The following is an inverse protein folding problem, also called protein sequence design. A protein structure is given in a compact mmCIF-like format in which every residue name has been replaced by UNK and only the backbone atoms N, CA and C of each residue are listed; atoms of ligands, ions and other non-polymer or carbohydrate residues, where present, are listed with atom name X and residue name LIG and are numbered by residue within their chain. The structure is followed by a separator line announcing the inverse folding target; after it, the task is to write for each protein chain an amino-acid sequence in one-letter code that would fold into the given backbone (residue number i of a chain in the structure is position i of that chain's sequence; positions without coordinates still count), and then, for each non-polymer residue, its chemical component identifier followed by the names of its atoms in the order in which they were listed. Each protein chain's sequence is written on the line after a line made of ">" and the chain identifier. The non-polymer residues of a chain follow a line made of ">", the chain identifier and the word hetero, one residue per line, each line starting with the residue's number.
data_IF_102626164742
#
_entry.id   IF_102626164742
#
_cell.length_a   1.000
_cell.length_b   1.000
_cell.length_c   1.000
_cell.angle_alpha   90.00
_cell.angle_beta   90.00
_cell.angle_gamma   90.00
#
_symmetry.space_group_name_H-M   'P 1'
#
loop_
_entity.id
_entity.type
_entity.pdbx_description
1 polymer ?
#
# COMPACT_ATOMS: atom_id res chain seq x y z
N UNK A 1 -17.89 -19.51 12.63
CA UNK A 1 -18.28 -19.12 13.80
C UNK A 1 -18.11 -17.70 13.85
N UNK A 2 -18.99 -16.71 13.60
CA UNK A 2 -18.62 -15.49 13.90
C UNK A 2 -19.51 -15.17 14.66
N UNK A 3 -18.48 -14.44 15.73
CA UNK A 3 -19.35 -13.88 17.22
C UNK A 3 -19.10 -11.83 16.66
N UNK A 4 -20.43 -11.62 17.22
CA UNK A 4 -20.92 -10.55 16.54
C UNK A 4 -20.27 -9.71 18.51
N UNK A 5 -20.44 -8.33 18.69
CA UNK A 5 -20.28 -7.68 19.48
C UNK A 5 -21.46 -7.76 20.25
N UNK A 6 -23.00 -7.83 20.00
CA UNK A 6 -23.57 -7.99 20.54
C UNK A 6 -23.93 -9.35 21.06
N UNK A 7 -23.42 -10.05 21.30
CA UNK A 7 -23.08 -11.29 22.35
C UNK A 7 -22.37 -11.48 23.42
N UNK A 8 -21.08 -10.53 23.07
CA UNK A 8 -20.75 -10.16 24.10
C UNK A 8 -20.68 -9.29 25.74
N UNK A 9 -21.76 -8.09 24.85
CA UNK A 9 -22.03 -7.16 25.90
C UNK A 9 -23.30 -7.53 26.21
N UNK A 10 -24.35 -8.64 25.67
CA UNK A 10 -25.46 -8.78 26.66
C UNK A 10 -25.13 -10.23 27.23
N UNK A 11 -23.78 -10.93 27.70
CA UNK A 11 -23.92 -11.60 28.32
C UNK A 11 -22.89 -11.01 29.51
N UNK A 12 -22.31 -9.65 29.25
CA UNK A 12 -21.70 -8.62 30.24
C UNK A 12 -23.03 -8.62 31.14
N UNK A 13 -23.77 -7.62 30.23
CA UNK A 13 -25.05 -7.37 31.01
C UNK A 13 -25.68 -8.06 32.09
N UNK A 14 -25.92 -9.73 31.40
CA UNK A 14 -26.58 -10.69 31.65
C UNK A 14 -25.63 -10.90 33.32
N UNK A 15 -24.24 -11.32 33.40
CA UNK A 15 -23.51 -10.75 34.54
C UNK A 15 -23.79 -10.16 35.62
N UNK A 16 -24.06 -8.98 35.19
CA UNK A 16 -23.94 -8.08 36.13
C UNK A 16 -25.65 -8.01 36.97
N UNK A 17 -26.48 -8.15 36.21
CA UNK A 17 -28.02 -8.40 36.87
C UNK A 17 -27.85 -9.55 38.05
N UNK A 18 -27.51 -10.76 37.32
CA UNK A 18 -27.12 -11.40 38.56
C UNK A 18 -26.49 -11.07 39.78
N UNK A 19 -25.22 -11.01 39.49
CA UNK A 19 -24.01 -10.50 40.47
C UNK A 19 -25.00 -9.17 41.63
N UNK A 20 -25.61 -8.50 40.73
CA UNK A 20 -26.13 -6.81 41.78
C UNK A 20 -27.36 -7.06 42.27
N UNK A 21 -28.16 -7.74 41.25
CA UNK A 21 -29.33 -7.94 41.48
C UNK A 21 -30.14 -8.70 42.19
N UNK A 22 -29.71 -9.97 41.87
CA UNK A 22 -30.24 -11.28 41.86
C UNK A 22 -29.75 -11.88 43.26
N UNK A 23 -28.45 -11.82 43.19
CA UNK A 23 -27.95 -12.23 44.62
C UNK A 23 -28.13 -11.36 45.71
N UNK A 24 -27.97 -10.45 45.56
CA UNK A 24 -28.60 -9.48 47.08
C UNK A 24 -29.91 -9.34 47.49
N UNK A 25 -30.70 -9.64 46.82
CA UNK A 25 -32.25 -10.03 46.43
C UNK A 25 -32.58 -11.34 47.21
N UNK A 26 -32.04 -12.41 46.53
CA UNK A 26 -31.87 -14.01 47.61
C UNK A 26 -31.29 -13.59 48.73
N UNK A 27 -30.09 -12.83 49.21
CA UNK A 27 -29.48 -12.83 50.41
C UNK A 27 -30.15 -11.99 51.35
N UNK A 28 -31.00 -11.19 50.80
CA UNK A 28 -32.26 -10.54 51.51
C UNK A 28 -33.67 -11.31 52.20
N UNK A 29 -33.73 -12.52 51.32
CA UNK A 29 -35.07 -13.29 51.79
C UNK A 29 -34.42 -14.25 52.27
N UNK A 30 -33.18 -14.54 52.69
CA UNK A 30 -32.43 -15.47 53.93
C UNK A 30 -32.22 -16.82 53.01
N UNK A 31 -32.66 -17.06 51.72
CA UNK A 31 -32.15 -18.37 50.88
C UNK A 31 -30.74 -18.19 50.24
N UNK A 32 -30.01 -19.24 51.43
CA UNK A 32 -28.69 -18.57 51.34
C UNK A 32 -28.24 -19.67 49.89
N UNK A 33 -29.01 -20.74 49.57
CA UNK A 33 -28.82 -21.56 48.99
C UNK A 33 -29.18 -21.23 47.36
N UNK A 34 -29.98 -20.57 46.64
CA UNK A 34 -30.47 -19.60 45.95
C UNK A 34 -29.61 -18.61 45.35
N UNK A 35 -29.00 -18.02 46.07
CA UNK A 35 -28.08 -16.73 46.20
C UNK A 35 -26.44 -17.23 45.86
N UNK A 36 -26.22 -18.50 46.83
CA UNK A 36 -24.92 -19.51 46.18
C UNK A 36 -25.41 -19.84 44.61
N UNK A 37 -26.52 -20.55 43.97
CA UNK A 37 -26.64 -20.83 42.74
C UNK A 37 -26.37 -19.48 41.67
N UNK A 38 -27.31 -18.25 42.05
CA UNK A 38 -26.90 -17.17 41.35
C UNK A 38 -25.33 -17.04 41.03
N UNK A 39 -24.63 -16.89 42.24
CA UNK A 39 -23.20 -16.41 42.07
C UNK A 39 -22.39 -17.29 41.48
N UNK A 40 -22.49 -18.57 41.10
CA UNK A 40 -22.02 -19.69 40.70
C UNK A 40 -22.37 -19.35 38.88
N UNK A 41 -23.81 -19.03 38.80
CA UNK A 41 -24.30 -18.70 37.24
C UNK A 41 -23.58 -17.65 36.91
N UNK A 42 -23.35 -16.30 37.37
CA UNK A 42 -23.06 -15.41 36.93
C UNK A 42 -21.40 -15.32 36.87
N UNK A 43 -20.83 -16.43 37.53
CA UNK A 43 -19.40 -16.67 37.30
C UNK A 43 -18.98 -17.77 36.12
N UNK A 44 -20.13 -18.43 35.62
CA UNK A 44 -19.97 -19.46 34.68
C UNK A 44 -20.26 -18.28 33.07
N UNK A 45 -20.85 -17.50 33.29
CA UNK A 45 -21.10 -16.42 32.16
C UNK A 45 -20.40 -15.76 32.34
N UNK A 46 -19.66 -15.10 33.15
CA UNK A 46 -18.34 -14.24 33.67
C UNK A 46 -17.60 -15.03 32.52
N UNK A 47 -16.89 -16.37 33.08
CA UNK A 47 -15.56 -17.10 32.32
C UNK A 47 -16.39 -17.56 30.81
N UNK A 48 -17.68 -17.59 30.41
CA UNK A 48 -18.01 -17.29 29.10
C UNK A 48 -17.95 -16.71 28.21
N UNK A 49 -18.07 -15.25 28.63
CA UNK A 49 -17.73 -14.14 27.95
C UNK A 49 -16.36 -13.57 27.96
N UNK A 50 -15.21 -14.19 28.53
CA UNK A 50 -13.72 -13.68 28.64
C UNK A 50 -13.57 -14.85 27.61
N UNK A 51 -13.94 -16.19 27.72
CA UNK A 51 -13.60 -17.38 26.24
C UNK A 51 -14.15 -16.98 25.12
N UNK A 52 -15.50 -15.64 24.76
CA UNK A 52 -15.86 -15.31 23.98
C UNK A 52 -14.72 -14.06 23.61
N UNK A 53 -14.59 -13.71 24.18
CA UNK A 53 -13.54 -12.29 23.95
C UNK A 53 -12.05 -12.81 23.34
N UNK A 54 -11.41 -14.11 24.35
CA UNK A 54 -10.33 -14.79 23.96
C UNK A 54 -10.29 -15.06 22.04
N UNK A 55 -11.60 -15.66 21.98
CA UNK A 55 -11.71 -16.38 20.71
C UNK A 55 -11.63 -15.34 19.44
N UNK A 56 -12.61 -14.21 19.82
CA UNK A 56 -12.76 -13.04 18.90
C UNK A 56 -11.12 -12.29 18.59
N UNK A 57 -10.73 -12.31 19.65
CA UNK A 57 -8.94 -11.84 19.51
C UNK A 57 -7.98 -12.53 18.97
N UNK A 58 -7.99 -13.67 19.35
CA UNK A 58 -7.43 -14.97 18.09
C UNK A 58 -7.95 -15.20 16.80
N UNK A 59 -9.39 -14.47 16.44
CA UNK A 59 -9.54 -14.61 14.72
C UNK A 59 -9.06 -12.96 14.59
N UNK A 60 -8.68 -12.11 15.30
CA UNK A 60 -8.88 -10.81 14.61
C UNK A 60 -6.93 -11.10 14.88
N UNK A 61 -5.89 -11.56 15.48
CA UNK A 61 -4.66 -11.52 15.40
C UNK A 61 -4.16 -12.95 14.46
N UNK A 62 -5.28 -13.33 13.87
CA UNK A 62 -4.56 -14.16 12.98
C UNK A 62 -4.02 -13.20 11.77
N UNK A 63 -2.47 -13.70 11.23
CA UNK A 63 -1.92 -12.41 10.63
C UNK A 63 -2.92 -12.65 8.68
N UNK A 64 -3.45 -12.08 8.53
CA UNK A 64 -4.29 -12.43 6.67
C UNK A 64 -3.04 -11.70 6.40
N UNK A 65 -2.68 -13.46 5.95
CA UNK A 65 -1.68 -13.72 4.97
C UNK A 65 -2.54 -13.86 3.41
N UNK A 66 -2.95 -12.64 3.08
CA UNK A 66 -3.56 -12.32 1.66
C UNK A 66 -4.74 -12.68 1.68
N UNK A 67 -5.86 -12.19 2.33
CA UNK A 67 -7.11 -12.50 1.60
C UNK A 67 -7.43 -12.01 -0.13
N UNK A 68 -7.20 -12.99 -0.72
CA UNK A 68 -7.44 -12.44 -2.06
C UNK A 68 -9.09 -11.93 -2.28
N UNK A 69 -9.00 -10.73 -2.99
CA UNK A 69 -10.58 -10.20 -3.07
C UNK A 69 -11.26 -11.75 -3.74
N UNK A 70 -12.84 -11.48 -3.31
CA UNK A 70 -13.46 -12.37 -4.05
C UNK A 70 -13.98 -12.13 -5.42
N UNK A 71 -13.54 -11.42 -6.12
CA UNK A 71 -13.99 -10.87 -7.58
C UNK A 71 -12.93 -10.99 -8.42
N UNK A 72 -11.96 -11.97 -8.47
CA UNK A 72 -10.88 -12.13 -9.31
C UNK A 72 -11.25 -12.01 -10.59
N UNK A 73 -12.61 -12.12 -11.00
CA UNK A 73 -13.54 -12.10 -12.50
C UNK A 73 -13.02 -10.55 -12.74
N UNK A 74 -13.38 -9.71 -11.91
CA UNK A 74 -13.45 -7.87 -11.97
C UNK A 74 -11.72 -7.49 -12.57
N UNK A 75 -10.81 -8.25 -11.88
CA UNK A 75 -9.66 -7.55 -12.37
C UNK A 75 -8.96 -8.23 -13.64
N UNK A 76 -9.69 -8.76 -14.60
CA UNK A 76 -8.98 -9.21 -15.77
C UNK A 76 -8.44 -8.41 -16.51
N UNK A 77 -6.95 -8.46 -16.94
CA UNK A 77 -6.20 -7.41 -17.05
C UNK A 77 -6.59 -6.98 -18.78
N UNK A 78 -7.37 -6.14 -19.59
CA UNK A 78 -8.37 -5.75 -20.06
C UNK A 78 -7.32 -5.21 -21.63
N UNK A 79 -5.86 -5.32 -20.82
CA UNK A 79 -5.54 -4.88 -22.52
C UNK A 79 -4.08 -5.35 -23.08
N UNK A 80 -3.64 -6.58 -22.45
CA UNK A 80 -2.86 -7.32 -22.65
C UNK A 80 -3.04 -8.45 -24.25
N UNK A 81 -4.06 -8.37 -24.59
CA UNK A 81 -4.32 -9.43 -25.67
C UNK A 81 -3.92 -8.04 -27.05
N UNK A 82 -3.64 -7.22 -26.97
CA UNK A 82 -4.03 -6.48 -28.54
C UNK A 82 -1.89 -6.18 -28.86
N UNK A 83 -1.06 -6.87 -29.32
CA UNK A 83 -0.40 -6.35 -29.58
C UNK A 83 0.45 -4.76 -29.66
N UNK A 84 -0.52 -3.87 -30.04
CA UNK A 84 -0.72 -2.36 -30.30
C UNK A 84 -0.64 -1.78 -29.19
N UNK A 85 -1.30 -2.46 -27.84
CA UNK A 85 -0.86 -2.04 -26.66
C UNK A 85 0.22 -2.26 -25.53
N UNK A 86 1.09 -3.21 -26.21
CA UNK A 86 2.45 -4.16 -25.50
C UNK A 86 3.52 -3.21 -26.38
N UNK A 87 3.00 -2.70 -27.11
CA UNK A 87 4.26 -2.01 -28.03
C UNK A 87 4.89 -0.50 -27.09
N UNK A 88 4.25 0.01 -26.51
CA UNK A 88 4.44 1.40 -26.05
C UNK A 88 5.31 0.36 -24.40
N UNK A 89 5.41 -0.56 -23.94
CA UNK A 89 5.91 -0.98 -22.98
C UNK A 89 7.70 -1.79 -23.47
N UNK A 90 7.28 -2.32 -24.62
CA UNK A 90 8.61 -2.60 -25.54
C UNK A 90 9.29 -1.38 -25.74
N UNK A 91 8.88 0.18 -26.35
CA UNK A 91 9.72 0.74 -26.36
C UNK A 91 10.42 2.02 -25.30
N UNK A 92 9.65 1.28 -24.38
CA UNK A 92 9.40 2.41 -22.77
C UNK A 92 11.26 2.26 -22.41
N UNK A 93 12.37 1.01 -22.56
CA UNK A 93 13.71 1.70 -22.31
C UNK A 93 14.37 2.37 -22.89
N UNK A 94 13.67 2.08 -24.42
CA UNK A 94 14.65 3.57 -25.23
C UNK A 94 13.74 4.82 -24.76
N UNK A 95 12.79 5.41 -24.33
CA UNK A 95 12.61 6.04 -24.12
C UNK A 95 12.87 6.68 -23.26
N UNK A 96 12.84 6.07 -22.31
CA UNK A 96 14.08 6.13 -21.26
C UNK A 96 14.96 6.72 -21.15
N UNK A 97 16.08 6.01 -22.12
CA UNK A 97 17.94 6.64 -22.29
C UNK A 97 17.49 7.65 -23.36
N UNK A 98 16.53 8.34 -24.14
CA UNK A 98 16.61 9.48 -24.62
C UNK A 98 16.25 10.21 -23.71
N UNK A 99 14.86 10.29 -22.89
CA UNK A 99 14.77 11.37 -22.06
C UNK A 99 16.29 11.71 -20.56
N UNK A 100 16.75 10.35 -20.59
CA UNK A 100 17.88 10.20 -19.40
C UNK A 100 19.06 11.34 -20.21
N UNK A 101 18.99 10.78 -21.30
CA UNK A 101 20.21 11.83 -22.03
C UNK A 101 19.84 13.46 -22.10
N UNK A 102 18.91 14.02 -22.03
CA UNK A 102 18.26 14.72 -22.26
C UNK A 102 18.45 15.62 -20.78
N UNK A 103 18.10 15.09 -19.97
CA UNK A 103 18.09 15.07 -18.66
C UNK A 103 19.50 15.35 -18.27
N UNK A 104 20.48 14.64 -18.64
CA UNK A 104 22.23 14.40 -18.46
C UNK A 104 22.62 15.72 -18.66
N UNK A 105 22.49 16.65 -20.06
CA UNK A 105 22.95 17.75 -20.16
C UNK A 105 22.91 18.67 -19.10
N UNK A 106 21.34 18.90 -18.27
CA UNK A 106 21.05 19.76 -17.18
C UNK A 106 21.96 19.28 -16.10
N UNK A 107 22.03 18.19 -16.22
CA UNK A 107 22.77 17.36 -14.41
C UNK A 107 24.33 18.11 -14.94
N UNK A 108 24.68 17.88 -16.12
CA UNK A 108 25.90 17.85 -16.37
C UNK A 108 26.50 19.42 -16.11
N UNK A 109 25.60 20.32 -15.79
CA UNK A 109 26.18 21.94 -16.10
C UNK A 109 26.11 22.36 -14.27
N UNK A 110 26.73 21.55 -13.61
CA UNK A 110 26.74 21.82 -12.35
C UNK A 110 26.37 23.05 -11.45
N UNK A 111 25.20 23.86 -12.05
CA UNK A 111 24.43 24.32 -11.90
C UNK A 111 23.01 23.72 -11.17
N UNK A 112 23.33 24.10 -10.04
CA UNK A 112 21.22 23.41 -8.96
C UNK A 112 20.81 23.94 -9.16
N UNK A 113 19.99 24.92 -9.84
CA UNK A 113 18.82 25.43 -10.47
C UNK A 113 18.95 24.25 -11.66
N UNK A 114 19.66 24.38 -12.67
CA UNK A 114 19.65 23.74 -13.79
C UNK A 114 19.30 21.91 -13.58
N UNK A 115 20.15 21.76 -12.62
CA UNK A 115 20.18 20.03 -12.29
C UNK A 115 19.09 19.97 -11.91
N UNK A 116 18.39 20.73 -11.05
CA UNK A 116 16.97 20.26 -10.32
C UNK A 116 15.69 20.47 -11.49
N UNK A 117 16.01 21.20 -12.07
CA UNK A 117 14.97 21.71 -13.32
C UNK A 117 15.11 20.09 -14.46
N UNK A 118 16.19 19.85 -15.12
CA UNK A 118 16.29 18.46 -15.39
C UNK A 118 15.97 17.18 -14.70
N UNK A 119 15.88 17.42 -13.74
CA UNK A 119 15.38 16.24 -12.75
C UNK A 119 14.30 16.45 -12.40
N UNK A 120 13.46 16.93 -12.57
CA UNK A 120 11.70 17.51 -13.11
C UNK A 120 11.34 17.13 -13.85
N UNK A 121 11.88 17.11 -15.52
CA UNK A 121 11.69 16.53 -16.67
C UNK A 121 12.10 15.13 -16.70
N UNK A 122 12.80 14.88 -16.13
CA UNK A 122 13.22 13.55 -16.18
C UNK A 122 11.88 12.65 -15.39
N UNK A 123 11.51 13.19 -14.30
CA UNK A 123 10.49 12.92 -13.63
C UNK A 123 8.73 13.16 -13.93
N UNK A 124 8.59 14.06 -14.89
CA UNK A 124 7.29 14.09 -15.63
C UNK A 124 7.48 13.22 -16.46
N UNK A 125 8.64 12.84 -17.35
CA UNK A 125 8.71 11.40 -18.59
C UNK A 125 8.37 10.50 -17.44
N UNK A 126 8.84 9.80 -16.30
CA UNK A 126 8.38 8.72 -15.21
C UNK A 126 7.09 8.79 -14.94
N UNK A 127 6.29 9.76 -14.74
CA UNK A 127 5.30 10.27 -14.11
C UNK A 127 4.41 9.72 -15.30
N UNK A 128 4.52 10.22 -16.36
CA UNK A 128 3.73 10.09 -17.76
C UNK A 128 3.41 8.65 -18.02
N UNK A 129 5.20 7.79 -17.92
CA UNK A 129 5.16 6.48 -18.24
C UNK A 129 4.55 5.46 -17.34
N UNK A 130 4.73 6.00 -16.10
CA UNK A 130 3.18 4.90 -15.44
C UNK A 130 1.92 5.34 -15.42
N UNK A 131 1.65 6.55 -15.88
CA UNK A 131 -0.10 6.44 -16.44
C UNK A 131 -0.19 6.16 -17.27
N UNK A 132 0.59 5.86 -17.91
CA UNK A 132 0.69 5.23 -19.53
C UNK A 132 0.40 3.14 -18.62
N UNK A 133 1.20 2.63 -17.47
CA UNK A 133 1.19 1.81 -17.25
C UNK A 133 -0.10 1.53 -16.70
N UNK A 134 -0.21 2.40 -16.06
CA UNK A 134 -1.63 2.53 -15.03
C UNK A 134 -3.24 1.96 -16.18
N UNK A 135 -3.36 1.85 -17.26
CA UNK A 135 -4.00 1.83 -18.21
C UNK A 135 -4.83 0.43 -18.10
N UNK A 136 -3.27 -0.75 -17.65
CA UNK A 136 -3.16 -2.15 -17.80
C UNK A 136 -3.92 -2.98 -16.56
N UNK A 137 -4.32 -1.53 -15.30
CA UNK A 137 -4.96 -2.07 -14.60
C UNK A 137 -6.68 -1.83 -14.11
N UNK A 138 -7.25 -2.45 -13.53
CA UNK A 138 -8.65 -1.91 -13.20
C UNK A 138 -8.87 -0.49 -13.08
N UNK A 139 -10.43 -0.13 -13.23
CA UNK A 139 -10.45 1.29 -12.75
C UNK A 139 -10.19 1.47 -11.15
N UNK A 140 -10.26 0.77 -10.37
CA UNK A 140 -10.39 0.69 -9.07
C UNK A 140 -9.15 0.14 -8.09
N UNK A 141 -8.34 -0.45 -8.99
CA UNK A 141 -6.91 -0.64 -8.64
C UNK A 141 -6.53 0.97 -7.53
N UNK A 142 -6.32 1.56 -8.08
CA UNK A 142 -5.93 2.82 -7.38
C UNK A 142 -7.05 3.64 -6.50
N UNK A 143 -7.72 3.20 -6.09
CA UNK A 143 -9.17 3.26 -4.88
C UNK A 143 -9.76 4.60 -5.42
N UNK A 144 -10.52 5.39 -4.52
CA UNK A 144 -11.09 6.47 -4.95
C UNK A 144 -10.81 7.00 -5.81
N UNK A 145 -9.48 7.44 -5.72
CA UNK A 145 -8.49 7.94 -6.37
C UNK A 145 -8.62 7.95 -8.45
N UNK A 146 -8.59 9.09 -9.29
CA UNK A 146 -8.21 8.83 -10.56
C UNK A 146 -6.53 8.33 -10.62
N UNK A 147 -6.17 7.29 -11.52
CA UNK A 147 -4.57 7.32 -11.69
C UNK A 147 -3.62 8.34 -11.38
N UNK A 148 -3.86 9.37 -12.01
CA UNK A 148 -3.57 10.79 -12.05
C UNK A 148 -3.17 11.19 -10.65
N UNK A 149 -4.00 11.59 -10.19
CA UNK A 149 -4.47 12.33 -8.60
C UNK A 149 -3.50 11.35 -7.74
N UNK A 150 -3.69 9.64 -7.61
CA UNK A 150 -3.03 8.75 -7.07
C UNK A 150 -1.29 8.95 -7.47
N UNK A 151 -0.99 9.23 -8.39
CA UNK A 151 0.53 9.17 -8.99
C UNK A 151 1.04 10.32 -8.18
N UNK A 152 0.26 11.60 -8.76
CA UNK A 152 1.26 13.01 -8.58
C UNK A 152 1.02 12.84 -6.77
N UNK A 153 -0.30 12.63 -6.14
CA UNK A 153 0.00 12.17 -4.70
C UNK A 153 1.02 11.65 -4.06
N UNK A 154 1.44 10.40 -4.78
CA UNK A 154 3.00 9.55 -4.46
C UNK A 154 4.06 10.43 -4.63
N UNK A 155 4.40 10.52 -6.08
CA UNK A 155 5.45 11.72 -6.45
C UNK A 155 5.57 13.12 -5.49
N UNK A 156 4.66 13.40 -4.88
CA UNK A 156 4.30 14.27 -3.88
C UNK A 156 5.43 14.13 -2.57
N UNK A 157 4.64 13.29 -2.41
CA UNK A 157 5.02 11.99 -0.63
C UNK A 157 6.33 11.34 -0.82
N UNK A 158 7.08 11.27 -2.44
CA UNK A 158 8.58 10.84 -1.93
C UNK A 158 9.22 12.05 -1.89
N UNK A 159 8.80 13.25 -2.81
CA UNK A 159 9.47 14.56 -2.93
C UNK A 159 9.51 14.78 -1.27
N UNK A 160 8.68 14.97 -0.65
CA UNK A 160 8.56 15.68 0.68
C UNK A 160 9.42 14.58 1.77
N UNK A 161 9.22 13.19 1.66
CA UNK A 161 10.57 12.52 2.46
C UNK A 161 11.82 12.56 2.23
N UNK A 162 12.15 12.84 0.59
CA UNK A 162 13.80 13.11 0.59
C UNK A 162 14.15 14.16 1.14
N UNK A 163 13.79 14.92 0.51
CA UNK A 163 13.87 16.54 0.94
C UNK A 163 13.86 16.33 2.44
N UNK A 164 12.96 15.87 3.55
CA UNK A 164 12.98 15.54 4.65
C UNK A 164 14.64 14.95 5.37
N UNK A 165 14.43 14.19 4.55
CA UNK A 165 15.44 12.76 4.55
C UNK A 165 17.33 13.72 4.95
N UNK A 166 17.05 14.53 3.66
CA UNK A 166 18.22 15.38 3.41
C UNK A 166 18.58 16.38 4.39
N UNK A 167 17.36 17.10 5.01
CA UNK A 167 17.06 18.14 5.96
C UNK A 167 16.74 17.75 7.34
N UNK A 168 17.72 16.99 8.01
CA UNK A 168 17.48 16.31 9.65
C UNK A 168 17.16 17.81 10.12
N UNK A 169 17.34 19.07 9.75
CA UNK A 169 17.31 20.32 10.96
C UNK A 169 16.04 20.82 10.62
N UNK A 170 15.41 20.51 9.43
CA UNK A 170 14.10 21.20 9.14
C UNK A 170 14.47 21.98 7.73
N UNK A 171 13.88 22.33 7.46
CA UNK A 171 13.52 23.28 5.84
C UNK A 171 14.79 24.23 6.17
N UNK A 172 15.51 24.37 4.92
CA UNK A 172 16.47 25.07 4.26
C UNK A 172 17.70 24.82 4.88
N UNK A 173 18.23 23.99 5.65
CA UNK A 173 19.54 23.41 6.11
C UNK A 173 20.63 22.74 5.65
N UNK A 174 20.21 22.09 4.23
CA UNK A 174 21.15 21.75 3.32
C UNK A 174 21.23 22.62 2.07
N UNK A 175 21.01 23.37 2.04
CA UNK A 175 21.27 24.21 0.78
C UNK A 175 20.29 24.20 -0.38
N UNK A 176 20.71 24.17 -1.13
CA UNK A 176 20.51 24.40 -3.03
C UNK A 176 20.57 23.01 -3.46
N UNK A 177 21.53 22.59 -2.70
CA UNK A 177 21.77 20.72 -3.61
C UNK A 177 21.32 20.29 -3.07
N UNK A 178 19.98 19.82 -1.57
CA UNK A 178 18.86 18.81 -1.74
C UNK A 178 18.12 19.23 -2.45
N UNK A 179 17.11 20.09 -2.96
CA UNK A 179 16.92 19.81 -4.20
C UNK A 179 16.64 18.59 -5.54
N UNK A 180 18.26 18.52 -5.50
CA UNK A 180 19.02 17.79 -6.52
C UNK A 180 19.29 16.37 -5.83
N UNK A 181 20.01 15.99 -4.74
CA UNK A 181 19.71 15.18 -4.26
C UNK A 181 18.50 14.73 -3.84
N UNK A 182 17.24 15.26 -3.71
CA UNK A 182 15.65 15.12 -3.47
C UNK A 182 15.14 14.30 -4.93
N UNK A 183 15.79 15.12 -5.89
CA UNK A 183 15.29 14.80 -7.33
C UNK A 183 15.89 13.70 -7.40
N UNK A 184 16.88 12.74 -7.79
CA UNK A 184 17.99 12.05 -7.90
C UNK A 184 17.27 10.85 -6.88
N UNK A 185 16.93 10.69 -5.59
CA UNK A 185 16.39 10.00 -5.17
C UNK A 185 14.80 9.60 -5.08
N UNK A 186 13.85 10.77 -5.76
CA UNK A 186 12.87 10.36 -6.18
C UNK A 186 12.89 9.53 -7.92
N UNK A 187 13.77 10.11 -8.46
CA UNK A 187 14.11 9.28 -9.92
C UNK A 187 13.86 7.83 -10.18
N UNK A 188 15.05 7.29 -8.88
CA UNK A 188 15.33 6.11 -8.52
C UNK A 188 13.89 5.31 -8.04
N UNK A 189 13.39 5.93 -7.03
CA UNK A 189 12.07 5.11 -6.40
C UNK A 189 11.09 5.11 -7.61
N UNK A 190 10.57 5.71 -9.01
CA UNK A 190 10.06 6.15 -9.81
C UNK A 190 10.47 5.01 -10.66
N UNK A 191 12.18 4.93 -11.20
CA UNK A 191 12.34 3.92 -11.86
C UNK A 191 12.39 2.38 -11.42
N UNK A 192 12.57 2.18 -10.69
CA UNK A 192 12.58 0.73 -9.37
C UNK A 192 10.67 0.33 -9.58
N UNK A 193 9.85 1.43 -9.50
CA UNK A 193 8.69 1.00 -9.57
C UNK A 193 7.82 1.00 -10.89
N UNK A 194 8.56 1.58 -12.14
CA UNK A 194 8.45 1.06 -13.31
C UNK A 194 8.82 -0.35 -13.59
N UNK A 195 10.20 -0.65 -13.58
CA UNK A 195 10.18 -2.01 -13.27
C UNK A 195 9.46 -2.99 -12.95
N UNK A 196 8.92 -2.78 -11.59
CA UNK A 196 8.23 -3.24 -10.66
C UNK A 196 7.05 -3.63 -11.23
N UNK A 197 6.53 -2.85 -12.16
CA UNK A 197 5.23 -2.73 -12.38
C UNK A 197 4.64 -3.43 -13.88
N UNK A 198 5.96 -3.52 -14.36
CA UNK A 198 6.17 -4.11 -16.21
C UNK A 198 6.87 -5.67 -15.75
N UNK A 199 7.66 -5.53 -14.78
CA UNK A 199 7.48 -7.25 -14.21
C UNK A 199 6.46 -7.76 -13.57
N UNK A 200 5.25 -6.92 -12.96
CA UNK A 200 4.55 -7.76 -12.37
C UNK A 200 2.84 -8.12 -13.62
N UNK A 201 3.11 -7.47 -14.70
CA UNK A 201 2.91 -7.49 -16.21
C UNK A 201 3.07 -8.87 -16.94
N UNK A 202 4.58 -8.69 -17.17
CA UNK A 202 4.91 -10.16 -18.26
C UNK A 202 5.94 -10.80 -17.42
N UNK A 203 6.15 -10.81 -16.11
CA UNK A 203 6.77 -11.93 -15.74
C UNK A 203 6.62 -13.02 -15.46
N UNK A 204 5.13 -13.57 -15.95
CA UNK A 204 4.78 -15.22 -16.13
C UNK A 204 4.33 -15.07 -17.65
N UNK A 205 4.47 -13.96 -18.78
CA UNK A 205 4.38 -14.10 -19.87
C UNK A 205 5.43 -14.88 -21.18
N UNK A 206 5.08 -15.84 -21.51
CA UNK A 206 6.17 -16.18 -22.18
C UNK A 206 6.81 -15.84 -23.60
N UNK A 207 5.21 -15.04 -23.81
CA UNK A 207 5.68 -14.08 -25.62
C UNK A 207 6.42 -12.68 -25.05
N UNK A 208 7.13 -12.44 -23.71
CA UNK A 208 7.46 -11.32 -23.55
C UNK A 208 9.15 -11.68 -22.94
N UNK A 209 10.02 -11.83 -23.63
CA UNK A 209 11.29 -11.40 -23.03
C UNK A 209 11.62 -10.05 -22.13
N UNK A 210 11.38 -10.81 -20.79
CA UNK A 210 11.33 -10.05 -19.40
C UNK A 210 12.57 -9.21 -18.83
N UNK A 211 13.53 -10.45 -18.79
CA UNK A 211 14.83 -10.21 -18.15
C UNK A 211 15.63 -9.62 -19.24
N UNK A 212 15.37 -9.80 -20.72
CA UNK A 212 16.23 -8.83 -21.79
C UNK A 212 15.49 -7.48 -21.40
N UNK A 213 14.02 -7.13 -21.09
CA UNK A 213 13.49 -5.79 -21.23
C UNK A 213 13.64 -5.05 -19.74
N UNK A 214 14.03 -5.76 -18.66
CA UNK A 214 14.95 -5.24 -17.40
C UNK A 214 16.28 -4.75 -17.80
N UNK A 215 16.83 -5.96 -18.45
CA UNK A 215 18.70 -5.54 -19.26
C UNK A 215 18.42 -4.15 -19.60
N UNK A 216 17.21 -4.10 -20.26
CA UNK A 216 17.51 -2.97 -21.91
C UNK A 216 16.92 -1.66 -20.76
N UNK A 217 15.87 -1.56 -19.62
CA UNK A 217 15.71 -0.66 -18.94
C UNK A 217 16.66 -0.06 -18.31
N UNK A 218 17.83 -1.18 -17.14
CA UNK A 218 18.73 -0.41 -16.02
C UNK A 218 20.32 -0.19 -17.13
N UNK A 219 20.06 -0.30 -18.47
CA UNK A 219 20.87 0.33 -19.23
C UNK A 219 20.88 1.62 -19.97
N UNK A 220 22.35 2.21 -19.37
CA UNK A 220 22.26 3.46 -19.78
C UNK A 220 23.11 3.96 -21.28
N UNK A 221 23.33 2.69 -21.72
CA UNK A 221 24.03 2.59 -23.13
C UNK A 221 23.03 2.24 -24.30
N UNK A 222 23.07 2.51 -25.27
CA UNK A 222 22.59 2.27 -26.44
C UNK A 222 23.58 0.95 -26.74
N UNK A 223 22.13 -0.22 -26.60
CA UNK A 223 22.59 -1.54 -27.33
C UNK A 223 22.32 -1.12 -28.60
N UNK A 224 22.97 -0.98 -29.72
CA UNK A 224 22.72 -1.13 -31.38
C UNK A 224 22.15 -2.19 -31.21
N UNK A 225 20.84 -2.13 -31.76
CA UNK A 225 19.94 -3.19 -32.29
C UNK A 225 20.20 -2.92 -33.98
#
# INVERSE_FOLDING_TARGET
>A
MHVRDWHIQSTWWLSGIFATGAVWYFLSQKSQWTAAACGVAAFLIACFAVWLHRRKDQQSDSPSLISQPETAETFARRYLEEPSHVRFIKYLPRARRLARDEAQEGWDTGVTLHMREASHHYIDFLESSWLRLAEFYPPDHFGAKSPKEFITDFIQRQANYHWAKHEPHGPGTGGTIVGVLAGGDVIRDLEGLIEDLVTSLFGYDEDFDIDRWIADWRSDNASDA
#
